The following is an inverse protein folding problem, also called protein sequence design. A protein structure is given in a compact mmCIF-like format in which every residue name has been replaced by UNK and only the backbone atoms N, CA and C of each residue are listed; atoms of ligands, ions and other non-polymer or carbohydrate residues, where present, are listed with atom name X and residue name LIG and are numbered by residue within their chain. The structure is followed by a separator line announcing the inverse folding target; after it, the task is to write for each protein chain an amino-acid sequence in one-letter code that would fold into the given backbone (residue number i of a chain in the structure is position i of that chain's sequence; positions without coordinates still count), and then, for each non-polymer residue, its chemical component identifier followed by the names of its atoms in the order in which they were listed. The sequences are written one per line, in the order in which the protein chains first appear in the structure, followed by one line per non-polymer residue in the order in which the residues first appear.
data_IF_266998498284
#
_entry.id   IF_266998498284
#
_cell.length_a   1.000
_cell.length_b   1.000
_cell.length_c   1.000
_cell.angle_alpha   90.00
_cell.angle_beta   90.00
_cell.angle_gamma   90.00
#
_symmetry.space_group_name_H-M   'P 1'
#
loop_
_entity.id
_entity.type
_entity.pdbx_description
1 polymer ?
#
# COMPACT_ATOMS: atom_id res chain seq x y z
N UNK A 1 -37.85 15.62 -18.67
CA UNK A 1 -36.74 16.34 -17.57
C UNK A 1 -35.50 15.30 -18.30
N UNK A 2 -34.68 16.02 -18.33
CA UNK A 2 -33.24 15.10 -18.13
C UNK A 2 -32.75 15.37 -17.21
N UNK A 3 -32.27 14.09 -16.64
CA UNK A 3 -31.15 13.89 -15.47
C UNK A 3 -30.35 13.88 -15.92
N UNK A 4 -29.17 14.76 -15.34
CA UNK A 4 -28.04 15.61 -15.17
C UNK A 4 -27.53 14.03 -14.96
N UNK A 5 -26.30 14.13 -15.88
CA UNK A 5 -25.13 13.13 -15.64
C UNK A 5 -23.61 13.41 -14.80
N UNK A 6 -24.31 14.24 -13.33
CA UNK A 6 -23.68 14.70 -12.35
C UNK A 6 -24.05 13.59 -11.13
N UNK A 7 -24.55 12.18 -11.24
CA UNK A 7 -24.19 11.26 -10.60
C UNK A 7 -21.81 10.81 -10.44
N UNK A 8 -21.59 11.09 -9.73
CA UNK A 8 -20.47 11.25 -9.66
C UNK A 8 -20.14 10.91 -8.36
N UNK A 9 -20.44 9.66 -7.56
CA UNK A 9 -20.02 8.76 -6.91
C UNK A 9 -19.26 8.76 -5.55
N UNK A 10 -19.70 10.05 -4.82
CA UNK A 10 -18.48 10.12 -3.84
C UNK A 10 -17.74 8.83 -2.94
N UNK A 11 -18.20 7.17 -3.38
CA UNK A 11 -17.99 6.74 -3.10
C UNK A 11 -17.03 5.53 -3.52
N UNK A 12 -16.88 6.22 -4.77
CA UNK A 12 -15.44 5.14 -5.36
C UNK A 12 -14.08 5.84 -5.04
N UNK A 13 -13.15 4.41 -4.24
CA UNK A 13 -12.07 5.06 -4.05
C UNK A 13 -10.71 5.99 -4.98
N UNK A 14 -10.15 7.02 -4.22
CA UNK A 14 -10.16 7.85 -5.36
C UNK A 14 -9.02 7.73 -6.02
N UNK A 15 -8.27 6.63 -6.00
CA UNK A 15 -7.33 6.18 -6.99
C UNK A 15 -7.92 5.46 -8.16
N UNK A 16 -9.17 4.99 -8.15
CA UNK A 16 -10.17 4.59 -9.59
C UNK A 16 -9.99 6.03 -10.41
N UNK A 17 -10.14 6.95 -9.81
CA UNK A 17 -9.85 8.61 -10.79
C UNK A 17 -9.08 8.24 -12.00
N UNK A 18 -7.79 8.20 -12.03
CA UNK A 18 -6.71 8.55 -12.93
C UNK A 18 -6.46 7.54 -13.97
N UNK A 19 -6.90 6.88 -14.74
CA UNK A 19 -6.92 6.37 -15.95
C UNK A 19 -7.62 6.35 -17.15
N UNK A 20 -6.49 7.58 -17.93
CA UNK A 20 -7.19 8.00 -19.26
C UNK A 20 -7.49 6.73 -20.00
N UNK A 21 -8.31 6.28 -20.18
CA UNK A 21 -8.77 5.13 -21.25
C UNK A 21 -8.15 5.88 -22.64
N UNK A 22 -7.13 5.14 -23.47
CA UNK A 22 -7.23 5.19 -24.59
C UNK A 22 -8.39 5.28 -25.82
N UNK A 23 -8.51 6.17 -26.68
CA UNK A 23 -9.77 5.75 -27.42
C UNK A 23 -9.81 4.26 -27.97
N UNK A 24 -10.60 3.74 -27.87
CA UNK A 24 -10.75 2.32 -28.21
C UNK A 24 -9.96 1.08 -27.30
N UNK A 25 -9.83 1.69 -25.90
CA UNK A 25 -9.40 0.29 -24.77
C UNK A 25 -10.98 0.14 -24.03
N UNK A 26 -10.95 -1.01 -23.29
CA UNK A 26 -11.95 -1.56 -22.88
C UNK A 26 -11.86 -0.23 -21.40
N UNK A 27 -13.40 0.17 -20.46
CA UNK A 27 -13.54 0.93 -19.77
C UNK A 27 -13.09 -0.20 -18.59
N UNK A 28 -12.50 1.16 -17.32
CA UNK A 28 -12.11 0.17 -16.41
C UNK A 28 -12.69 -0.75 -15.44
N UNK A 29 -14.22 -0.51 -15.53
CA UNK A 29 -15.38 -1.31 -15.31
C UNK A 29 -15.29 -2.94 -15.96
N UNK A 30 -15.31 -2.75 -17.23
CA UNK A 30 -15.12 -3.75 -18.36
C UNK A 30 -13.24 -4.81 -17.51
N UNK A 31 -12.16 -3.55 -17.32
CA UNK A 31 -10.89 -4.39 -16.94
C UNK A 31 -11.04 -4.93 -15.68
N UNK A 32 -11.74 -4.23 -14.63
CA UNK A 32 -11.82 -4.74 -13.60
C UNK A 32 -12.73 -6.15 -13.32
N UNK A 33 -13.60 -6.03 -14.10
CA UNK A 33 -14.39 -7.43 -14.02
C UNK A 33 -13.62 -8.76 -14.63
N UNK A 34 -13.36 -8.29 -15.70
CA UNK A 34 -12.25 -9.13 -16.67
C UNK A 34 -10.78 -9.75 -15.77
N UNK A 35 -10.31 -9.04 -15.14
CA UNK A 35 -9.47 -9.02 -13.95
C UNK A 35 -10.27 -9.94 -12.73
N UNK A 36 -11.04 -9.55 -12.42
CA UNK A 36 -11.87 -10.42 -10.68
C UNK A 36 -12.25 -11.52 -11.40
N UNK A 37 -13.09 -11.89 -12.65
CA UNK A 37 -13.29 -13.10 -13.22
C UNK A 37 -11.58 -14.39 -13.21
N UNK A 38 -10.73 -13.51 -14.26
CA UNK A 38 -9.38 -13.76 -14.24
C UNK A 38 -9.04 -14.24 -12.71
N UNK A 39 -8.84 -13.81 -11.75
CA UNK A 39 -8.31 -14.21 -10.30
C UNK A 39 -9.18 -15.12 -9.85
N UNK A 40 -10.49 -15.05 -10.01
CA UNK A 40 -11.37 -16.31 -9.67
C UNK A 40 -10.86 -17.30 -10.03
N UNK A 41 -10.66 -17.60 -11.41
CA UNK A 41 -10.64 -18.95 -12.40
C UNK A 41 -9.02 -19.35 -11.49
N UNK A 42 -8.19 -18.41 -11.26
CA UNK A 42 -6.23 -18.83 -11.01
C UNK A 42 -6.39 -19.02 -9.55
N UNK A 43 -7.79 -19.05 -8.50
CA UNK A 43 -7.60 -19.90 -7.18
C UNK A 43 -7.12 -21.20 -7.17
N UNK A 44 -6.62 -20.87 -6.06
CA UNK A 44 -5.64 -22.67 -5.58
C UNK A 44 -7.26 -23.46 -5.22
N UNK A 45 -6.81 -24.68 -5.67
CA UNK A 45 -8.05 -25.82 -5.20
C UNK A 45 -8.58 -26.20 -4.02
N UNK A 46 -7.28 -25.99 -3.14
CA UNK A 46 -7.47 -25.46 -1.46
C UNK A 46 -6.96 -24.45 -0.93
N UNK A 47 -7.44 -24.05 -0.05
CA UNK A 47 -7.33 -23.00 0.62
C UNK A 47 -5.70 -23.35 1.00
N UNK A 48 -4.93 -22.33 1.32
CA UNK A 48 -3.55 -22.14 1.97
C UNK A 48 -4.09 -21.94 3.45
N UNK A 49 -2.82 -22.59 4.51
CA UNK A 49 -2.94 -23.17 5.87
C UNK A 49 -3.39 -21.32 6.52
N UNK A 50 -2.44 -20.49 5.83
CA UNK A 50 -2.25 -19.10 6.58
C UNK A 50 -4.07 -18.08 5.79
N UNK A 51 -4.40 -19.01 4.89
CA UNK A 51 -5.62 -18.23 4.50
C UNK A 51 -6.72 -17.16 5.22
N UNK A 52 -7.03 -16.52 4.72
CA UNK A 52 -8.47 -15.70 5.26
C UNK A 52 -9.41 -16.12 4.46
N UNK A 53 -10.34 -16.50 5.44
CA UNK A 53 -11.60 -17.21 4.75
C UNK A 53 -12.35 -15.84 3.78
N UNK A 54 -12.49 -15.66 2.79
CA UNK A 54 -13.51 -15.15 1.91
C UNK A 54 -12.86 -13.60 1.56
N UNK A 55 -11.29 -13.37 2.40
CA UNK A 55 -10.79 -12.18 2.43
C UNK A 55 -10.41 -12.36 1.30
N UNK A 56 -10.59 -11.08 -0.32
CA UNK A 56 -10.71 -11.51 -1.45
C UNK A 56 -9.31 -11.49 -1.95
N UNK A 57 -8.74 -12.76 -2.90
CA UNK A 57 -7.89 -13.62 -3.42
C UNK A 57 -6.69 -13.87 -2.43
N UNK A 58 -6.86 -13.86 -1.27
CA UNK A 58 -5.60 -14.05 0.01
C UNK A 58 -4.61 -15.46 -0.53
N UNK A 59 -5.57 -15.97 -0.57
CA UNK A 59 -5.59 -18.14 -0.93
C UNK A 59 -4.50 -17.72 -2.43
N UNK A 60 -4.82 -16.73 -3.11
CA UNK A 60 -3.88 -16.68 -4.71
C UNK A 60 -2.82 -16.22 -4.28
N UNK A 61 -2.94 -14.98 -3.25
CA UNK A 61 -1.79 -13.80 -2.95
C UNK A 61 -0.50 -14.61 -2.09
N UNK A 62 -1.03 -15.81 -1.01
CA UNK A 62 0.18 -16.38 -0.50
C UNK A 62 0.51 -17.43 -1.50
N UNK A 63 -0.17 -17.58 -2.54
CA UNK A 63 0.30 -18.85 -3.04
C UNK A 63 1.72 -18.30 -4.39
N UNK A 64 0.98 -17.28 -4.91
CA UNK A 64 2.13 -16.06 -5.82
C UNK A 64 3.27 -15.60 -5.13
N UNK A 65 2.90 -15.28 -3.88
CA UNK A 65 4.20 -13.59 -3.35
C UNK A 65 4.93 -14.14 -1.95
N UNK A 66 6.22 -14.63 -2.42
CA UNK A 66 6.82 -15.30 -1.31
C UNK A 66 7.15 -14.01 -0.34
N UNK A 67 7.17 -12.67 -0.33
CA UNK A 67 6.61 -11.49 0.56
C UNK A 67 5.39 -11.52 1.09
N UNK A 68 4.19 -11.71 0.96
CA UNK A 68 2.76 -11.45 1.33
C UNK A 68 3.04 -13.21 2.25
N UNK A 69 3.55 -14.25 1.92
CA UNK A 69 3.61 -15.36 2.79
C UNK A 69 4.56 -14.70 4.10
N UNK A 70 5.48 -13.82 3.81
CA UNK A 70 6.74 -13.75 4.94
C UNK A 70 5.94 -12.87 6.24
N UNK A 71 5.34 -12.02 5.27
CA UNK A 71 5.03 -10.34 6.05
C UNK A 71 3.83 -11.58 6.97
N UNK A 72 2.78 -12.12 6.30
CA UNK A 72 1.77 -13.06 7.20
C UNK A 72 2.08 -13.47 8.24
N UNK A 73 3.02 -14.74 7.87
CA UNK A 73 4.20 -14.85 9.23
C UNK A 73 4.68 -14.69 10.16
N UNK A 74 5.40 -13.20 9.74
CA UNK A 74 6.22 -12.48 11.16
C UNK A 74 4.82 -11.56 11.54
N UNK A 75 3.56 -11.26 10.82
CA UNK A 75 2.77 -10.73 11.72
C UNK A 75 2.35 -12.03 12.36
N UNK A 76 1.59 -12.78 12.22
CA UNK A 76 1.24 -14.00 13.36
C UNK A 76 1.97 -14.25 14.09
N UNK A 77 3.35 -14.41 14.35
CA UNK A 77 4.34 -14.78 14.89
C UNK A 77 4.94 -13.67 16.26
N UNK A 78 4.09 -12.45 15.86
CA UNK A 78 4.13 -11.65 16.81
C UNK A 78 2.96 -11.16 17.38
N UNK A 79 2.18 -11.97 17.78
CA UNK A 79 0.45 -12.43 18.12
C UNK A 79 -0.31 -11.73 17.38
N UNK A 80 -0.58 -10.99 16.61
CA UNK A 80 -1.04 -10.27 15.28
C UNK A 80 -2.58 -12.01 15.13
N UNK A 81 -3.57 -11.23 15.13
CA UNK A 81 -5.00 -11.63 14.83
C UNK A 81 -5.93 -11.00 14.09
N UNK A 82 -6.34 -11.87 13.24
CA UNK A 82 -7.69 -11.53 12.35
C UNK A 82 -8.52 -11.95 12.49
N UNK A 83 -9.76 -10.20 12.59
CA UNK A 83 -11.12 -10.49 12.22
C UNK A 83 -11.87 -10.44 11.38
N UNK A 84 -12.88 -10.93 10.94
CA UNK A 84 -13.71 -11.40 10.11
C UNK A 84 -14.87 -10.25 9.91
N UNK A 85 -14.88 -9.00 9.77
CA UNK A 85 -15.93 -8.02 9.92
C UNK A 85 -16.19 -6.91 8.63
N UNK A 86 -17.87 -6.76 8.63
CA UNK A 86 -17.53 -5.80 7.24
C UNK A 86 -17.76 -4.32 7.77
N UNK A 87 -16.36 -3.91 7.29
CA UNK A 87 -15.87 -2.58 7.49
C UNK A 87 -15.51 -2.14 6.20
N UNK A 88 -15.15 -0.76 5.60
CA UNK A 88 -15.56 0.08 4.50
C UNK A 88 -13.73 0.50 4.63
N UNK A 89 -13.05 0.78 3.15
CA UNK A 89 -11.95 0.73 3.05
C UNK A 89 -11.77 2.44 3.99
N UNK A 90 -12.31 2.89 3.52
CA UNK A 90 -12.67 4.35 4.64
C UNK A 90 -12.11 4.07 6.22
N UNK A 91 -13.14 3.43 6.27
CA UNK A 91 -13.12 2.88 8.21
C UNK A 91 -11.49 2.24 8.32
N UNK A 92 -10.54 1.23 7.75
CA UNK A 92 -9.91 0.72 7.94
C UNK A 92 -8.39 2.20 7.74
N UNK A 93 -8.77 2.91 6.51
CA UNK A 93 -7.72 4.02 6.62
C UNK A 93 -7.39 4.92 7.81
N UNK A 94 -9.04 5.77 7.75
CA UNK A 94 -8.90 6.44 9.12
C UNK A 94 -8.99 5.84 10.48
N UNK A 95 -9.40 4.67 10.77
CA UNK A 95 -9.27 4.20 12.28
C UNK A 95 -7.86 4.49 13.06
N UNK A 96 -8.28 4.64 14.16
CA UNK A 96 -6.76 4.36 15.09
C UNK A 96 -6.35 2.68 15.33
N UNK A 97 -7.62 1.81 15.18
CA UNK A 97 -7.19 0.45 15.22
C UNK A 97 -5.99 0.02 14.35
N UNK A 98 -5.04 0.81 13.50
CA UNK A 98 -3.97 0.53 13.25
C UNK A 98 -2.90 0.07 14.19
N UNK A 99 -2.99 0.75 15.38
CA UNK A 99 -2.34 0.29 16.45
C UNK A 99 -2.59 -1.17 17.52
N UNK A 100 -4.10 -1.59 16.86
CA UNK A 100 -4.26 -2.43 17.39
C UNK A 100 -3.36 -4.03 16.81
N UNK A 101 -3.22 -5.08 17.85
CA UNK A 101 -2.98 -6.30 17.11
C UNK A 101 -3.87 -7.04 16.01
N UNK A 102 -4.85 -6.91 16.46
CA UNK A 102 -5.55 -7.23 15.44
C UNK A 102 -5.80 -6.51 14.03
N UNK A 103 -6.15 -7.35 12.86
CA UNK A 103 -6.61 -6.85 11.59
C UNK A 103 -8.21 -6.99 11.30
N UNK A 104 -8.71 -6.42 11.15
CA UNK A 104 -10.43 -6.35 10.70
C UNK A 104 -10.38 -6.56 9.24
N UNK A 105 -11.40 -7.32 8.48
CA UNK A 105 -11.29 -7.06 7.23
C UNK A 105 -12.22 -8.03 7.22
N UNK A 106 -13.11 -7.43 5.51
CA UNK A 106 -14.42 -7.45 5.20
C UNK A 106 -14.58 -9.24 4.31
N UNK A 107 -14.89 -9.80 4.67
CA UNK A 107 -15.04 -11.62 4.00
C UNK A 107 -15.96 -11.13 2.80
N UNK A 108 -15.48 -10.54 1.79
CA UNK A 108 -16.53 -10.14 0.67
C UNK A 108 -15.83 -11.06 -0.91
N UNK A 109 -15.15 -12.21 -1.32
CA UNK A 109 -14.42 -12.68 -1.84
C UNK A 109 -15.78 -12.76 -2.91
N UNK A 110 -16.71 -14.05 -2.59
CA UNK A 110 -17.71 -14.40 -3.04
C UNK A 110 -18.84 -12.77 -4.00
N UNK A 111 -19.04 -12.19 -2.93
CA UNK A 111 -19.75 -11.03 -3.58
C UNK A 111 -18.90 -10.27 -4.31
N UNK A 112 -17.56 -10.24 -4.79
CA UNK A 112 -16.90 -9.64 -5.89
C UNK A 112 -16.83 -10.67 -6.84
N UNK A 113 -16.69 -11.84 -6.85
CA UNK A 113 -17.05 -12.95 -8.08
C UNK A 113 -18.57 -12.82 -8.46
N UNK A 114 -19.42 -13.06 -7.62
CA UNK A 114 -21.08 -12.79 -7.77
C UNK A 114 -21.10 -11.49 -8.78
N UNK A 115 -20.66 -10.64 -8.80
CA UNK A 115 -20.40 -9.10 -9.07
C UNK A 115 -19.95 -8.83 -10.75
N UNK A 116 -19.21 -9.48 -10.67
CA UNK A 116 -18.20 -9.37 -11.74
C UNK A 116 -19.27 -10.85 -12.89
N UNK A 117 -19.78 -11.72 -12.19
CA UNK A 117 -20.40 -12.43 -13.08
C UNK A 117 -22.03 -12.66 -13.44
N UNK A 118 -22.95 -11.45 -12.54
CA UNK A 118 -23.90 -11.26 -12.34
C UNK A 118 -24.27 -10.76 -13.74
N UNK A 119 -25.61 -11.46 -14.54
CA UNK A 119 -25.92 -11.22 -15.95
C UNK A 119 -26.91 -9.83 -16.23
N UNK A 120 -27.14 -9.05 -14.89
CA UNK A 120 -27.93 -8.23 -15.06
C UNK A 120 -26.93 -6.77 -14.85
N UNK A 121 -25.51 -7.16 -13.93
CA UNK A 121 -24.42 -5.84 -13.77
C UNK A 121 -23.98 -5.92 -15.06
N UNK A 122 -23.39 -7.23 -15.38
CA UNK A 122 -22.29 -7.13 -16.54
C UNK A 122 -23.15 -6.75 -17.76
N UNK A 123 -24.18 -6.51 -18.03
CA UNK A 123 -24.43 -5.50 -19.49
C UNK A 123 -25.01 -3.90 -18.96
N UNK A 124 -24.52 -3.81 -17.67
CA UNK A 124 -24.18 -2.45 -17.57
C UNK A 124 -22.61 -1.59 -18.09
N UNK A 125 -21.89 -0.70 -18.82
CA UNK A 125 -20.78 -0.46 -18.57
C UNK A 125 -20.48 0.18 -17.44
N UNK A 126 -21.11 0.37 -16.62
CA UNK A 126 -20.45 1.06 -15.38
C UNK A 126 -20.26 -0.14 -14.12
N UNK A 127 -21.06 -0.79 -14.07
CA UNK A 127 -20.98 -2.11 -12.99
C UNK A 127 -20.99 -1.37 -11.70
N UNK A 128 -22.34 -0.88 -11.61
CA UNK A 128 -22.77 -0.51 -10.19
C UNK A 128 -22.12 -1.14 -8.97
N UNK A 129 -22.97 -2.55 -8.99
CA UNK A 129 -22.24 -3.18 -7.75
C UNK A 129 -21.04 -3.29 -7.32
N UNK A 130 -20.05 -4.09 -8.92
CA UNK A 130 -19.20 -4.24 -8.36
C UNK A 130 -18.29 -3.69 -7.61
N UNK A 131 -18.49 -1.59 -8.14
CA UNK A 131 -17.42 -0.90 -7.60
C UNK A 131 -18.40 -0.56 -5.76
N UNK A 132 -19.37 -0.83 -5.54
CA UNK A 132 -20.16 -0.67 -4.21
C UNK A 132 -19.39 -1.67 -3.63
N UNK A 133 -19.28 -3.13 -4.05
CA UNK A 133 -18.65 -3.96 -3.46
C UNK A 133 -17.28 -3.82 -3.20
N UNK A 134 -15.92 -3.25 -3.98
CA UNK A 134 -14.70 -3.12 -3.83
C UNK A 134 -14.62 -1.78 -2.90
N UNK A 135 -15.83 -1.21 -2.60
CA UNK A 135 -15.00 0.12 -1.40
C UNK A 135 -15.19 -0.81 0.14
N UNK A 136 -14.91 -2.38 0.17
CA UNK A 136 -15.34 -2.81 1.42
C UNK A 136 -13.97 -3.97 1.70
N UNK A 137 -13.30 -4.02 0.22
CA UNK A 137 -11.71 -4.45 0.18
C UNK A 137 -10.84 -3.80 1.45
N UNK A 138 -10.15 -4.55 2.03
CA UNK A 138 -9.00 -4.13 2.97
C UNK A 138 -7.52 -4.69 2.03
N UNK A 139 -6.65 -4.10 2.58
CA UNK A 139 -5.46 -4.20 1.47
C UNK A 139 -4.27 -5.34 2.60
N UNK A 140 -4.40 -6.31 3.07
CA UNK A 140 -4.52 -7.05 3.96
C UNK A 140 -2.59 -6.96 4.37
N UNK A 141 -1.86 -6.86 2.93
CA UNK A 141 -0.26 -6.43 3.29
C UNK A 141 -0.04 -5.36 4.06
N UNK A 142 -0.55 -3.92 3.78
CA UNK A 142 -0.41 -2.79 4.29
C UNK A 142 -0.62 -2.69 5.74
N UNK A 143 -1.58 -3.60 5.90
CA UNK A 143 -2.26 -3.32 7.31
C UNK A 143 -1.26 -4.11 8.04
N UNK A 144 -0.83 -5.44 7.72
CA UNK A 144 0.38 -6.04 8.41
C UNK A 144 1.33 -5.59 8.80
N UNK A 145 1.85 -5.02 7.59
CA UNK A 145 3.73 -4.34 7.55
C UNK A 145 3.62 -2.98 8.59
N UNK A 146 2.61 -2.14 8.82
CA UNK A 146 2.50 -1.61 9.78
C UNK A 146 2.46 -1.97 11.03
N UNK A 147 1.73 -2.86 11.63
CA UNK A 147 1.72 -3.79 12.63
C UNK A 147 3.03 -4.16 12.95
N UNK A 148 3.70 -4.90 11.70
CA UNK A 148 5.13 -5.37 11.94
C UNK A 148 6.31 -4.36 12.45
N UNK A 149 5.97 -3.06 11.67
CA UNK A 149 6.85 -2.14 12.03
C UNK A 149 6.95 -1.30 13.09
N UNK A 150 5.58 -1.41 13.85
CA UNK A 150 5.21 -1.36 15.31
C UNK A 150 6.19 -1.85 16.55
N UNK A 151 6.62 -3.04 15.80
CA UNK A 151 7.44 -3.90 16.69
C UNK A 151 8.89 -3.82 16.11
N UNK A 152 8.59 -3.72 15.26
CA UNK A 152 10.65 -3.35 14.19
C UNK A 152 10.86 -2.35 14.78
N UNK A 153 10.58 -1.31 14.79
CA UNK A 153 11.35 0.14 14.61
C UNK A 153 11.05 0.61 16.47
N UNK A 154 11.99 1.61 16.76
CA UNK A 154 12.03 2.09 18.24
C UNK A 154 11.38 2.87 18.10
N UNK A 155 10.66 3.51 19.18
CA UNK A 155 9.58 4.39 19.06
C UNK A 155 9.54 6.05 18.73
N UNK A 156 8.69 6.64 18.74
CA UNK A 156 8.77 7.68 18.04
C UNK A 156 9.26 8.49 19.23
N UNK A 157 9.93 9.67 18.19
CA UNK A 157 10.19 10.85 19.13
C UNK A 157 9.25 11.50 20.48
N UNK A 158 9.72 11.92 21.49
CA UNK A 158 8.28 12.89 22.34
C UNK A 158 7.92 14.06 21.04
N UNK A 159 7.01 14.23 22.02
CA UNK A 159 6.15 14.94 21.39
C UNK A 159 6.62 16.41 22.02
N UNK A 160 7.56 17.36 20.93
CA UNK A 160 7.34 18.58 21.58
C UNK A 160 7.11 19.74 21.21
N UNK A 161 6.43 20.79 20.96
CA UNK A 161 5.60 21.99 20.66
C UNK A 161 6.94 22.30 19.10
N UNK A 162 6.08 22.32 17.81
CA UNK A 162 6.54 22.72 16.93
C UNK A 162 7.60 22.13 16.40
N UNK A 163 8.08 20.74 16.32
CA UNK A 163 9.17 20.32 15.51
C UNK A 163 9.13 19.23 14.65
N UNK A 164 8.06 18.95 14.58
CA UNK A 164 7.49 17.66 13.37
C UNK A 164 8.06 16.92 13.48
N UNK A 165 8.48 16.29 14.39
CA UNK A 165 9.36 14.78 14.76
C UNK A 165 8.43 14.08 14.68
N UNK A 166 7.59 13.76 15.08
CA UNK A 166 5.84 12.89 15.06
C UNK A 166 5.65 12.48 13.63
N UNK A 167 5.66 13.36 13.23
CA UNK A 167 5.13 13.92 11.96
C UNK A 167 6.04 13.16 10.79
N UNK A 168 7.53 13.09 10.99
CA UNK A 168 8.17 12.98 10.37
C UNK A 168 8.57 11.09 10.19
N UNK A 169 8.92 10.53 11.49
CA UNK A 169 8.74 9.47 12.18
C UNK A 169 7.42 8.32 11.36
N UNK A 170 6.24 9.22 11.60
CA UNK A 170 4.76 8.48 10.54
C UNK A 170 5.38 8.30 9.36
N UNK A 171 5.71 9.83 8.54
CA UNK A 171 5.69 9.50 7.35
C UNK A 171 7.20 8.35 6.96
N UNK A 172 8.03 8.41 7.65
CA UNK A 172 8.90 7.39 7.83
C UNK A 172 8.09 6.23 7.56
N UNK A 173 7.78 5.74 8.54
CA UNK A 173 6.93 4.38 8.76
C UNK A 173 6.19 4.00 7.55
N UNK A 174 5.35 5.32 6.79
CA UNK A 174 4.36 4.68 5.92
C UNK A 174 4.86 4.69 4.73
N UNK A 175 6.13 5.39 4.64
CA UNK A 175 7.34 4.77 3.07
C UNK A 175 7.70 3.80 3.37
N UNK A 176 8.13 3.09 4.56
CA UNK A 176 8.35 1.96 4.50
C UNK A 176 7.55 0.80 4.00
N UNK A 177 6.17 1.07 4.18
CA UNK A 177 4.58 0.00 4.58
C UNK A 177 4.46 0.01 2.37
N UNK A 178 4.98 1.47 2.03
CA UNK A 178 4.72 2.02 0.61
C UNK A 178 5.24 1.08 0.08
N UNK A 179 7.21 1.01 0.20
CA UNK A 179 8.05 0.12 -0.50
C UNK A 179 7.83 -1.26 -0.54
N UNK A 180 7.61 -1.44 0.62
CA UNK A 180 6.65 -3.31 0.37
C UNK A 180 5.47 -3.45 -0.49
N UNK A 181 4.27 -2.52 -0.18
CA UNK A 181 2.80 -2.84 -1.63
C UNK A 181 3.75 -2.79 -2.52
N UNK A 182 4.75 -1.50 -3.14
CA UNK A 182 5.17 -1.70 -4.23
C UNK A 182 5.96 -2.94 -4.86
N UNK A 183 7.09 -3.61 -3.48
CA UNK A 183 7.98 -4.87 -3.76
C UNK A 183 6.78 -5.88 -3.98
N UNK A 184 5.69 -6.32 -3.65
CA UNK A 184 4.60 -7.05 -3.56
C UNK A 184 4.27 -6.90 -5.37
N UNK A 185 3.87 -5.79 -5.60
CA UNK A 185 3.29 -5.28 -7.13
C UNK A 185 4.73 -5.91 -8.28
N UNK A 186 6.19 -5.96 -7.51
CA UNK A 186 7.32 -5.71 -8.56
C UNK A 186 6.96 -7.83 -8.65
N UNK A 187 6.67 -8.25 -7.05
CA UNK A 187 6.69 -9.70 -6.82
C UNK A 187 5.76 -10.41 -8.39
N UNK A 188 4.19 -9.79 -8.36
CA UNK A 188 3.20 -10.36 -9.02
C UNK A 188 3.14 -9.95 -10.48
N UNK A 189 3.85 -8.85 -10.67
CA UNK A 189 4.05 -8.71 -12.32
C UNK A 189 3.07 -7.74 -12.77
N UNK A 190 3.58 -6.82 -13.61
CA UNK A 190 2.52 -5.91 -14.44
C UNK A 190 1.14 -6.06 -14.53
N UNK A 191 0.59 -7.25 -15.39
CA UNK A 191 -0.78 -7.28 -15.34
C UNK A 191 -1.62 -7.51 -14.23
N UNK A 192 -1.31 -8.56 -13.29
CA UNK A 192 -1.75 -9.26 -12.02
C UNK A 192 -1.67 -8.30 -10.99
N UNK A 193 -0.78 -7.27 -11.22
CA UNK A 193 -0.74 -6.17 -9.83
C UNK A 193 -1.73 -5.59 -10.19
N UNK A 194 -1.65 -4.91 -11.64
CA UNK A 194 -2.61 -3.81 -11.72
C UNK A 194 -4.36 -4.08 -11.56
N UNK A 195 -4.62 -5.60 -11.83
CA UNK A 195 -5.92 -6.25 -11.41
C UNK A 195 -6.40 -6.30 -10.14
N UNK A 196 -5.39 -6.49 -8.99
CA UNK A 196 -5.03 -6.40 -7.60
C UNK A 196 -5.21 -4.96 -7.02
N UNK A 197 -4.37 -4.19 -7.49
CA UNK A 197 -4.31 -2.64 -7.13
C UNK A 197 -5.82 -1.85 -7.55
N UNK A 198 -6.49 -2.48 -9.06
CA UNK A 198 -7.74 -1.98 -9.49
C UNK A 198 -9.16 -2.41 -8.49
N UNK A 199 -8.98 -3.73 -8.01
CA UNK A 199 -9.54 -4.20 -6.72
C UNK A 199 -9.10 -3.79 -5.12
N UNK A 200 -8.16 -2.98 -4.96
CA UNK A 200 -7.99 -2.51 -3.84
C UNK A 200 -7.32 -3.17 -2.83
N UNK A 201 -6.61 -4.27 -3.56
CA UNK A 201 -6.57 -5.13 -2.54
C UNK A 201 -4.44 -5.46 -2.20
N UNK A 202 -3.96 -4.79 -3.22
CA UNK A 202 -3.08 -3.87 -3.33
C UNK A 202 -2.73 -2.81 -3.10
N UNK A 203 -1.74 -1.83 -2.58
CA UNK A 203 -1.72 -0.19 -2.33
C UNK A 203 -1.13 0.26 -3.95
N UNK A 204 -0.28 -0.66 -4.62
CA UNK A 204 0.53 -0.23 -5.41
C UNK A 204 0.47 -1.28 -6.20
N UNK A 205 1.08 -1.01 -8.07
CA UNK A 205 0.70 -2.04 -8.79
C UNK A 205 2.11 -2.62 -9.15
N UNK A 206 2.97 -2.01 -8.57
CA UNK A 206 4.26 -2.48 -8.98
C UNK A 206 4.47 -1.69 -10.09
N UNK A 207 5.74 -2.54 -10.98
CA UNK A 207 6.54 -1.93 -12.08
C UNK A 207 6.65 -3.05 -12.96
N UNK A 208 7.36 -2.91 -14.25
CA UNK A 208 7.45 -3.96 -15.25
C UNK A 208 9.52 -4.19 -15.09
N UNK A 209 9.52 -4.05 -13.54
CA UNK A 209 11.29 -4.31 -13.70
C UNK A 209 11.23 -5.86 -13.37
N UNK A 210 11.43 -6.63 -14.05
CA UNK A 210 11.81 -7.99 -13.67
C UNK A 210 13.09 -8.32 -13.12
N UNK A 211 12.81 -8.23 -11.45
CA UNK A 211 13.13 -8.59 -10.36
C UNK A 211 14.39 -9.31 -10.54
N UNK A 212 14.10 -10.61 -11.23
CA UNK A 212 14.45 -11.84 -11.59
C UNK A 212 15.65 -11.48 -12.63
N UNK A 213 16.05 -10.39 -13.04
CA UNK A 213 16.93 -10.07 -14.36
C UNK A 213 17.84 -8.81 -13.60
N UNK A 214 17.41 -8.21 -12.31
CA UNK A 214 18.31 -7.40 -11.70
C UNK A 214 19.34 -7.85 -10.49
N UNK A 215 20.86 -7.60 -10.25
CA UNK A 215 21.09 -8.22 -9.42
C UNK A 215 20.84 -7.66 -7.97
N UNK A 216 20.45 -8.46 -6.75
CA UNK A 216 19.67 -8.18 -5.49
C UNK A 216 20.30 -7.14 -5.15
N UNK A 217 21.58 -6.44 -5.23
CA UNK A 217 22.16 -5.63 -4.51
C UNK A 217 21.24 -4.25 -5.48
N UNK A 218 21.35 -4.23 -6.54
CA UNK A 218 20.74 -3.41 -7.40
C UNK A 218 18.74 -2.83 -7.09
N UNK A 219 18.23 -4.09 -6.94
CA UNK A 219 16.63 -3.83 -6.83
C UNK A 219 16.71 -3.21 -5.26
N UNK A 220 17.53 -3.84 -4.34
CA UNK A 220 17.73 -3.05 -2.90
C UNK A 220 17.87 -1.59 -3.12
N UNK A 221 18.78 -1.39 -3.43
CA UNK A 221 18.66 0.22 -3.77
C UNK A 221 18.05 1.13 -4.70
N UNK A 222 16.95 0.29 -5.98
CA UNK A 222 15.94 0.83 -5.95
C UNK A 222 15.07 0.62 -5.11
N UNK A 223 14.69 -0.24 -4.49
CA UNK A 223 13.71 0.07 -3.22
C UNK A 223 13.71 1.04 -2.56
N UNK A 224 15.45 1.46 -1.90
CA UNK A 224 15.85 2.35 -0.82
C UNK A 224 15.28 3.91 -1.36
N UNK A 225 15.63 4.12 -2.71
CA UNK A 225 15.11 5.15 -3.69
C UNK A 225 13.70 5.26 -3.72
N UNK A 226 12.96 4.17 -4.25
CA UNK A 226 11.39 4.70 -3.88
C UNK A 226 11.27 4.64 -2.67
N UNK A 227 11.38 4.17 -1.50
CA UNK A 227 11.11 4.74 -0.17
C UNK A 227 11.55 6.16 -0.21
N UNK A 228 12.75 6.28 -0.34
CA UNK A 228 13.23 8.17 0.08
C UNK A 228 12.74 8.80 -0.61
N UNK A 229 12.04 8.47 -2.01
CA UNK A 229 11.28 9.51 -2.71
C UNK A 229 9.89 9.34 -2.21
N UNK A 230 9.18 8.11 -1.53
CA UNK A 230 7.89 8.65 -1.07
C UNK A 230 8.38 9.52 0.71
N UNK A 231 9.34 8.95 0.85
CA UNK A 231 9.23 9.54 2.40
C UNK A 231 9.52 11.42 2.23
N UNK A 232 10.45 11.43 1.07
CA UNK A 232 10.46 12.93 0.72
C UNK A 232 9.09 13.57 -0.21
N UNK A 233 8.03 12.68 -0.55
CA UNK A 233 6.80 13.46 -1.01
C UNK A 233 5.55 13.80 0.01
N UNK A 234 5.41 12.94 0.98
CA UNK A 234 5.08 12.78 2.30
C UNK A 234 5.10 14.10 3.21
N UNK A 235 6.75 14.83 3.23
CA UNK A 235 7.31 15.92 3.70
C UNK A 235 7.06 16.95 2.98
N UNK A 236 6.02 16.74 1.60
CA UNK A 236 5.82 17.83 1.04
C UNK A 236 6.79 18.64 0.10
N UNK A 237 8.10 18.09 -0.57
CA UNK A 237 9.04 17.63 -1.08
C UNK A 237 8.66 18.09 -2.71
N UNK A 238 8.95 19.59 -3.66
CA UNK A 238 8.48 19.81 -4.73
C UNK A 238 9.35 18.19 -6.02
N UNK A 239 8.30 17.48 -6.71
CA UNK A 239 9.04 16.10 -7.32
C UNK A 239 10.34 16.78 -8.39
N UNK A 240 10.31 17.91 -8.51
CA UNK A 240 11.94 18.10 -8.99
C UNK A 240 12.96 18.51 -8.04
N UNK A 241 12.75 18.25 -6.87
CA UNK A 241 13.86 18.60 -5.85
C UNK A 241 14.18 16.93 -5.13
N UNK A 242 13.10 16.25 -5.49
CA UNK A 242 13.16 15.49 -5.05
C UNK A 242 13.96 14.34 -5.97
N UNK A 243 13.91 14.41 -7.23
CA UNK A 243 14.56 13.75 -8.49
C UNK A 243 16.27 13.71 -7.95
N UNK A 244 16.45 15.24 -7.35
CA UNK A 244 17.89 15.88 -7.57
C UNK A 244 18.69 14.94 -6.83
N UNK A 245 17.91 15.13 -5.07
CA UNK A 245 18.21 14.41 -3.93
C UNK A 245 18.54 12.80 -4.14
N UNK A 246 17.83 12.04 -5.03
CA UNK A 246 17.85 11.07 -5.38
C UNK A 246 18.87 10.24 -5.86
N UNK A 247 19.26 11.11 -6.74
CA UNK A 247 19.99 10.71 -7.70
C UNK A 247 21.38 11.37 -7.05
N UNK A 248 21.72 11.85 -6.42
CA UNK A 248 22.93 12.43 -5.57
C UNK A 248 23.20 11.26 -4.44
N UNK A 249 21.99 11.04 -3.85
CA UNK A 249 22.16 9.91 -2.19
C UNK A 249 22.44 8.11 -2.87
N UNK A 250 21.85 8.09 -4.15
CA UNK A 250 21.68 6.50 -4.51
C UNK A 250 22.53 6.01 -5.49
N UNK A 251 23.07 6.80 -6.25
CA UNK A 251 24.00 6.74 -7.54
C UNK A 251 23.59 6.11 -8.44
N UNK A 252 22.30 5.88 -8.92
CA UNK A 252 21.67 4.72 -9.47
C UNK A 252 21.55 5.05 -11.08
N UNK A 253 22.08 4.37 -11.95
CA UNK A 253 21.94 4.50 -13.11
C UNK A 253 20.57 5.67 -13.39
N UNK A 254 21.23 6.21 -14.30
CA UNK A 254 20.38 7.57 -14.84
C UNK A 254 18.77 6.70 -14.61
N UNK A 255 18.34 5.74 -15.51
CA UNK A 255 17.05 5.06 -15.59
C UNK A 255 16.87 4.61 -14.35
N UNK A 256 17.00 3.96 -13.65
CA UNK A 256 16.39 3.30 -12.86
C UNK A 256 16.28 4.18 -11.22
N UNK A 257 16.85 5.61 -11.30
CA UNK A 257 16.59 6.56 -10.22
C UNK A 257 15.33 7.10 -10.93
N UNK A 258 15.34 7.86 -12.41
CA UNK A 258 14.27 7.92 -12.57
C UNK A 258 13.03 6.99 -12.42
N UNK A 259 13.09 5.89 -12.76
CA UNK A 259 11.85 4.88 -12.78
C UNK A 259 11.30 5.20 -11.25
N UNK A 260 12.39 4.86 -10.56
CA UNK A 260 11.98 4.62 -8.79
C UNK A 260 11.34 6.40 -8.06
N UNK A 261 11.88 7.96 -9.08
CA UNK A 261 11.40 8.68 -8.73
C UNK A 261 9.56 8.86 -9.19
N UNK A 262 9.77 8.38 -10.57
CA UNK A 262 8.43 8.42 -11.52
C UNK A 262 7.58 7.99 -10.82
N UNK A 263 8.06 6.53 -10.09
CA UNK A 263 7.07 5.62 -9.70
C UNK A 263 6.45 6.21 -8.13
N UNK A 264 7.56 6.62 -6.77
CA UNK A 264 6.70 7.11 -5.77
C UNK A 264 6.47 7.95 -5.71
N UNK A 265 6.73 9.30 -6.94
CA UNK A 265 5.58 10.11 -6.72
C UNK A 265 3.91 10.55 -7.62
N UNK A 266 4.08 9.04 -8.29
CA UNK A 266 2.27 8.42 -8.50
C UNK A 266 1.52 8.33 -7.64
N UNK A 267 2.08 8.50 -6.00
CA UNK A 267 1.49 8.48 -4.68
C UNK A 267 0.11 9.62 -5.02
N UNK A 268 -1.52 9.11 -4.31
CA UNK A 268 -2.24 9.75 -4.89
C UNK A 268 -2.07 10.81 -4.12
N UNK A 269 -2.34 12.17 -4.48
CA UNK A 269 -1.92 13.41 -3.81
C UNK A 269 -3.57 13.54 -2.89
N UNK A 270 -4.85 13.26 -3.09
CA UNK A 270 -5.53 13.21 -1.87
C UNK A 270 -5.03 12.43 -0.23
N UNK A 271 -4.26 11.31 -0.95
CA UNK A 271 -3.55 10.21 0.42
C UNK A 271 -2.86 11.56 1.06
N UNK A 272 -1.68 11.88 0.51
CA UNK A 272 -0.55 12.48 0.16
C UNK A 272 -1.38 13.61 1.33
N UNK A 273 -2.27 14.03 0.78
CA UNK A 273 -2.18 16.36 1.18
C UNK A 273 -3.28 15.73 2.31
N UNK A 274 -4.23 15.31 2.65
CA UNK A 274 -5.61 14.92 2.84
C UNK A 274 -5.58 13.51 3.94
N UNK A 275 -5.52 12.36 3.88
CA UNK A 275 -6.07 10.98 3.98
C UNK A 275 -4.68 10.89 5.37
N UNK A 276 -3.55 11.11 4.60
CA UNK A 276 -2.31 10.80 5.92
C UNK A 276 -1.91 12.02 6.89
N UNK A 277 -2.15 13.11 6.36
CA UNK A 277 -2.46 14.05 7.23
C UNK A 277 -3.17 14.26 8.32
N UNK A 278 -4.64 13.96 8.28
CA UNK A 278 -5.58 14.37 8.61
C UNK A 278 -5.64 12.71 9.88
N UNK A 279 -4.65 11.52 9.42
CA UNK A 279 -4.90 10.77 10.28
C UNK A 279 -3.39 11.13 11.20
N UNK A 280 -2.63 11.50 10.84
CA UNK A 280 -1.61 11.92 11.42
C UNK A 280 -1.56 12.76 12.62
N UNK A 281 -2.96 13.90 12.12
CA UNK A 281 -3.41 14.87 12.95
C UNK A 281 -3.97 14.70 14.20
N UNK A 282 -4.76 13.56 13.67
CA UNK A 282 -5.75 12.82 14.69
C UNK A 282 -5.24 12.39 15.90
N UNK A 283 -3.95 11.26 15.36
CA UNK A 283 -3.60 9.88 15.83
C UNK A 283 -2.30 9.83 16.62
N UNK A 284 -1.60 11.51 16.04
CA UNK A 284 -0.32 11.51 16.94
C UNK A 284 -0.06 11.27 18.39
N UNK A 285 -0.96 11.90 19.13
CA UNK A 285 -0.56 11.72 20.79
C UNK A 285 -0.88 10.47 21.10
N UNK A 286 -1.52 9.63 20.42
CA UNK A 286 -2.49 8.03 20.77
C UNK A 286 -0.73 7.24 20.25
N UNK A 287 -0.04 7.54 19.18
CA UNK A 287 1.05 7.26 18.90
C UNK A 287 2.08 7.17 19.54
N UNK A 288 2.22 8.19 20.07
CA UNK A 288 3.54 8.36 20.80
C UNK A 288 2.34 7.51 22.41
N UNK A 289 2.45 7.85 22.92
CA UNK A 289 1.50 7.25 24.14
C UNK A 289 1.77 5.66 24.01
N UNK A 290 1.49 4.62 22.56
CA UNK A 290 1.14 3.62 22.67
C UNK A 290 2.33 3.16 22.89
N UNK A 291 3.31 3.92 21.87
CA UNK A 291 4.56 3.47 20.62
C UNK A 291 5.71 3.55 21.72
N UNK A 292 6.26 4.55 22.40
CA UNK A 292 7.10 5.04 23.20
C UNK A 292 7.44 3.70 24.08
N UNK A 293 8.69 3.12 24.04
CA UNK A 293 9.29 2.43 25.27
C UNK A 293 9.82 3.08 26.01
N UNK A 294 9.55 2.19 27.47
CA UNK A 294 10.83 2.58 28.10
C UNK A 294 12.64 1.83 27.95
N UNK A 295 13.41 2.95 28.16
CA UNK A 295 14.47 2.55 28.10
C UNK A 295 15.54 2.17 26.72
N UNK A 296 14.94 2.82 25.78
CA UNK A 296 14.68 2.58 24.29
C UNK A 296 14.85 3.79 23.60
N UNK A 297 16.24 4.72 23.11
CA UNK A 297 16.26 5.50 22.77
C UNK A 297 15.30 5.58 21.34
N UNK A 298 14.58 7.08 21.09
CA UNK A 298 13.82 6.82 19.96
C UNK A 298 14.71 6.93 18.68
N UNK A 299 13.37 7.25 17.79
CA UNK A 299 13.61 6.89 16.41
C UNK A 299 13.69 8.61 15.91
N UNK A 300 14.72 9.42 16.15
CA UNK A 300 14.77 10.32 15.06
C UNK A 300 15.32 10.68 14.27
N UNK A 301 14.09 10.94 12.91
CA UNK A 301 14.57 11.49 11.42
C UNK A 301 15.00 12.14 11.56
N UNK A 302 16.23 12.82 10.37
CA UNK A 302 16.72 13.76 10.29
C UNK A 302 15.61 14.82 9.44
N UNK A 303 15.90 16.11 9.61
CA UNK A 303 14.75 17.26 8.99
C UNK A 303 15.51 17.47 7.31
N UNK A 304 16.71 17.62 7.34
CA UNK A 304 17.83 17.52 6.49
C UNK A 304 17.60 16.18 5.38
N UNK A 305 17.01 16.96 4.62
CA UNK A 305 16.59 15.63 2.97
C UNK A 305 17.82 15.22 2.34
N UNK A 306 19.30 15.67 2.78
CA UNK A 306 20.46 15.36 2.20
C UNK A 306 21.03 13.95 3.48
N UNK A 307 20.72 14.45 4.80
CA UNK A 307 20.82 13.77 5.58
C UNK A 307 19.59 12.28 5.85
N UNK A 308 20.74 11.27 4.99
CA UNK A 308 19.66 9.63 4.89
C UNK A 308 19.87 8.81 5.47
N UNK A 309 20.91 9.05 6.24
CA UNK A 309 21.45 8.23 7.09
C UNK A 309 20.85 6.82 7.97
N UNK A 310 20.37 7.45 8.60
CA UNK A 310 18.74 7.13 9.51
C UNK A 310 17.79 6.46 8.68
N UNK A 311 17.69 6.63 7.83
CA UNK A 311 16.51 6.39 6.83
C UNK A 311 16.77 5.00 5.94
N UNK A 312 18.25 4.91 5.73
CA UNK A 312 18.87 4.38 4.73
C UNK A 312 19.20 2.68 5.47
N UNK A 313 19.65 3.52 6.85
CA UNK A 313 20.01 2.13 7.73
C UNK A 313 18.59 1.29 8.19
N UNK A 314 17.51 1.86 8.64
CA UNK A 314 16.43 1.02 8.88
C UNK A 314 15.59 0.86 7.74
N UNK A 315 15.98 1.29 6.36
CA UNK A 315 15.49 0.80 5.53
C UNK A 315 16.14 -0.35 4.60
N UNK A 316 17.50 -0.63 5.27
CA UNK A 316 18.27 -1.74 4.74
C UNK A 316 17.89 -2.61 5.43
N UNK A 317 17.53 -2.46 7.16
CA UNK A 317 17.29 -3.47 7.63
C UNK A 317 15.97 -4.17 7.94
N UNK A 318 14.97 -3.39 7.31
CA UNK A 318 13.72 -3.99 7.23
C UNK A 318 13.35 -4.38 5.45
N UNK A 319 14.11 -4.26 4.54
CA UNK A 319 14.14 -4.90 3.40
C UNK A 319 14.65 -6.47 3.84
N UNK A 320 16.18 -6.47 4.57
CA UNK A 320 16.61 -7.70 4.50
C UNK A 320 15.23 -8.23 5.32
N UNK A 321 14.68 -8.04 6.27
CA UNK A 321 14.22 -8.65 7.60
C UNK A 321 12.91 -9.21 6.63
N UNK A 322 12.23 -8.86 5.65
CA UNK A 322 11.26 -9.15 4.39
C UNK A 322 11.79 -9.63 3.65
N UNK A 323 13.53 -10.66 3.42
CA UNK A 323 13.93 -11.35 2.51
C UNK A 323 14.41 -10.89 1.19
N UNK A 324 13.64 -9.70 0.96
CA UNK A 324 14.20 -8.88 -0.40
C UNK A 324 15.83 -8.84 -0.77
#
# INVERSE_FOLDING_TARGET
MAISDTLQSPFLPVWTRKLRAKAGSKSKACLLRDGILTLANHQPKNAHALGLKEQPFDSLLLKLSPLYRLSRRTYLAQGGIFDAVLLSSTRSLNSASLLDQCIEYSPIERELVWAATDSIDSKDTKLPHLYASIVYTTAVLHEQNHRILWHFLPGPPPMKKNDGGVFRYLNFVESLVITLDLALGDELGGDLSNILYLAGLIYDSGTDIRRKKIARRVYRNYLHACLYTTYLLLQFHEPTEIRDIVMRLYGLDGKLTKLAVDRAIQLNQIFVGVTNLDWQEKNQEVVVKRLTRKNCAPLEVPLDPMDNQVVYFWAEKWVRKMGI
#
